data_IF_110498239963
#
_entry.id   IF_110498239963
#
_cell.length_a   1.000
_cell.length_b   1.000
_cell.length_c   1.000
_cell.angle_alpha   90.00
_cell.angle_beta   90.00
_cell.angle_gamma   90.00
#
_symmetry.space_group_name_H-M   'P 1'
#
loop_
_entity.id
_entity.type
_entity.pdbx_description
1 polymer ?
#
# COMPACT_ATOMS: atom_id res chain seq x y z
N UNK A 1 -24.17 -6.62 -0.85
CA UNK A 1 -22.50 -6.95 -0.19
C UNK A 1 -22.48 -5.82 -0.39
N UNK A 2 -21.85 -4.46 0.20
CA UNK A 2 -21.41 -3.34 -0.06
C UNK A 2 -20.10 -2.94 0.67
N UNK A 3 -19.39 -2.27 -0.47
CA UNK A 3 -17.78 -2.21 0.40
C UNK A 3 -17.86 -0.57 -0.23
N UNK A 4 -17.54 0.21 0.70
CA UNK A 4 -17.42 1.11 0.68
C UNK A 4 -15.40 1.42 -0.24
N UNK A 5 -15.78 1.53 -0.91
CA UNK A 5 -14.20 2.16 -1.86
C UNK A 5 -14.52 3.46 -1.78
N UNK A 6 -13.28 3.90 -0.44
CA UNK A 6 -12.97 5.22 -0.07
C UNK A 6 -12.33 5.53 -1.70
N UNK A 7 -13.24 6.78 -1.98
CA UNK A 7 -13.34 7.21 -3.66
C UNK A 7 -12.58 6.40 -5.10
N UNK A 8 -13.29 6.14 -5.49
CA UNK A 8 -13.42 6.24 -7.28
C UNK A 8 -13.38 8.11 -8.24
N UNK A 9 -12.14 8.41 -7.24
CA UNK A 9 -12.03 9.49 -7.58
C UNK A 9 -11.07 9.10 -9.37
N UNK A 10 -11.96 9.51 -10.26
CA UNK A 10 -11.38 10.02 -11.60
C UNK A 10 -11.09 11.02 -11.53
N UNK A 11 -10.15 11.72 -10.25
CA UNK A 11 -9.33 13.07 -10.72
C UNK A 11 -8.20 12.72 -11.81
N UNK A 12 -8.70 13.30 -12.85
CA UNK A 12 -7.30 13.74 -13.81
C UNK A 12 -6.03 14.03 -12.81
N UNK A 13 -4.93 13.43 -13.70
CA UNK A 13 -3.94 13.49 -12.64
C UNK A 13 -3.30 14.74 -12.75
N UNK A 14 -3.62 16.08 -13.11
CA UNK A 14 -3.58 17.24 -13.63
C UNK A 14 -3.83 18.47 -12.57
N UNK A 15 -4.24 18.28 -11.59
CA UNK A 15 -4.80 19.28 -10.71
C UNK A 15 -3.51 19.44 -9.78
N UNK A 16 -2.98 20.99 -10.50
CA UNK A 16 -1.51 21.39 -10.05
C UNK A 16 -1.44 21.90 -8.51
N UNK A 17 -2.80 21.53 -7.68
CA UNK A 17 -3.25 22.08 -6.41
C UNK A 17 -3.25 20.83 -5.36
N UNK A 18 -3.26 19.78 -5.62
CA UNK A 18 -3.05 18.93 -5.03
C UNK A 18 -1.97 17.85 -4.23
N UNK A 19 -0.98 18.00 -3.51
CA UNK A 19 -0.21 17.50 -2.82
C UNK A 19 -0.05 15.95 -2.73
N UNK A 20 -1.21 15.30 -2.66
CA UNK A 20 -1.49 13.71 -2.74
C UNK A 20 -1.30 13.20 -4.95
N UNK A 21 -1.05 12.03 -4.43
CA UNK A 21 -0.86 10.90 -5.76
C UNK A 21 -2.03 10.25 -5.25
N UNK A 22 -3.46 10.47 -5.89
CA UNK A 22 -4.62 9.31 -5.78
C UNK A 22 -4.10 8.30 -6.93
N UNK A 23 -4.58 7.13 -6.59
CA UNK A 23 -4.49 6.29 -7.57
C UNK A 23 -5.88 6.70 -8.82
N UNK A 24 -5.35 6.39 -10.27
CA UNK A 24 -6.33 6.18 -11.08
C UNK A 24 -6.24 4.95 -12.10
N UNK A 25 -7.61 4.64 -12.46
CA UNK A 25 -8.19 3.97 -13.62
C UNK A 25 -6.81 4.11 -14.16
N UNK A 26 -6.62 3.43 -14.85
CA UNK A 26 -5.96 2.79 -16.27
C UNK A 26 -6.30 2.18 -17.27
N UNK A 27 -7.41 1.22 -16.78
CA UNK A 27 -7.70 -0.42 -18.06
C UNK A 27 -9.00 -0.22 -17.00
N UNK A 28 -10.20 0.14 -18.38
CA UNK A 28 -11.50 0.04 -18.02
C UNK A 28 -12.33 -1.29 -18.27
N UNK A 29 -11.44 -2.16 -18.61
CA UNK A 29 -11.84 -3.63 -18.72
C UNK A 29 -11.87 -4.49 -17.73
N UNK A 30 -11.41 -3.90 -16.33
CA UNK A 30 -11.38 -4.49 -14.99
C UNK A 30 -12.43 -3.58 -14.11
N UNK A 31 -13.05 -4.62 -13.13
CA UNK A 31 -14.42 -4.35 -12.23
C UNK A 31 -13.33 -4.30 -11.40
N UNK A 32 -13.32 -3.67 -9.73
CA UNK A 32 -13.03 -3.63 -8.54
C UNK A 32 -13.66 -4.42 -7.78
N UNK A 33 -14.69 -5.27 -8.37
CA UNK A 33 -15.36 -6.55 -7.71
C UNK A 33 -14.13 -7.88 -8.14
N UNK A 34 -13.04 -7.80 -8.98
CA UNK A 34 -11.99 -8.45 -9.36
C UNK A 34 -11.50 -9.19 -7.89
N UNK A 35 -11.14 -7.89 -7.44
CA UNK A 35 -10.34 -8.16 -6.12
C UNK A 35 -11.04 -8.20 -4.51
N UNK A 36 -12.68 -8.24 -4.92
CA UNK A 36 -13.11 -8.35 -3.50
C UNK A 36 -12.81 -10.17 -3.02
N UNK A 37 -12.67 -9.70 -1.80
CA UNK A 37 -12.54 -11.12 -1.01
C UNK A 37 -13.59 -11.37 0.56
N UNK A 38 -14.66 -12.04 -0.03
CA UNK A 38 -16.11 -12.31 0.43
C UNK A 38 -15.21 -13.26 2.41
N UNK A 39 -14.06 -13.31 2.48
CA UNK A 39 -13.41 -13.93 3.61
C UNK A 39 -12.44 -13.08 4.32
N UNK A 40 -12.60 -11.57 4.15
CA UNK A 40 -12.22 -10.78 4.55
C UNK A 40 -13.53 -9.77 5.11
N UNK A 41 -13.46 -8.46 5.74
CA UNK A 41 -14.11 -7.40 6.15
C UNK A 41 -13.13 -6.35 6.03
N UNK A 42 -11.48 -6.18 5.55
CA UNK A 42 -10.90 -4.68 4.61
C UNK A 42 -9.74 -6.26 4.19
N UNK A 43 -9.49 -5.40 3.13
CA UNK A 43 -8.90 -5.15 1.86
C UNK A 43 -7.75 -4.11 1.42
N UNK A 44 -6.30 -4.63 1.67
CA UNK A 44 -5.23 -3.77 1.52
C UNK A 44 -4.16 -4.25 0.55
N UNK A 45 -3.04 -3.76 0.34
CA UNK A 45 -1.93 -4.20 -0.67
C UNK A 45 -0.84 -3.08 -0.08
N UNK A 46 0.30 -4.03 -0.69
CA UNK A 46 2.32 -3.54 -0.77
C UNK A 46 1.99 -2.77 -1.84
N UNK A 47 2.77 -2.01 -1.46
CA UNK A 47 3.36 -1.16 -2.56
C UNK A 47 4.81 -1.98 -3.35
N UNK A 48 5.09 -1.39 -4.30
CA UNK A 48 5.96 -2.19 -5.10
C UNK A 48 7.30 -2.12 -4.47
N UNK A 49 8.00 -1.67 -4.59
CA UNK A 49 9.48 -1.13 -3.44
C UNK A 49 9.94 -1.07 -2.36
N UNK A 50 8.89 -0.57 -1.29
CA UNK A 50 9.27 -0.61 -0.04
C UNK A 50 8.21 -1.57 1.03
N UNK A 51 7.44 -2.16 0.49
CA UNK A 51 6.30 -3.08 1.55
C UNK A 51 5.93 -2.73 1.83
N UNK A 52 5.86 -1.25 1.50
CA UNK A 52 4.38 -0.80 2.74
C UNK A 52 3.55 -0.96 2.09
N UNK A 53 2.15 -0.77 3.13
CA UNK A 53 0.78 -1.27 3.17
C UNK A 53 0.32 0.14 2.82
N UNK A 54 -0.06 0.31 1.66
CA UNK A 54 -0.51 1.31 1.00
C UNK A 54 -2.02 1.90 1.73
N UNK A 55 -1.70 3.47 2.24
CA UNK A 55 -3.04 4.02 2.79
C UNK A 55 -3.90 4.93 1.38
N UNK A 56 -3.28 4.47 0.44
CA UNK A 56 -3.75 5.68 -0.68
C UNK A 56 -4.93 5.06 -1.51
N UNK A 57 -5.54 3.86 -1.31
CA UNK A 57 -6.54 3.03 -1.69
C UNK A 57 -6.94 1.43 -0.79
N UNK A 58 -8.12 2.07 -0.06
CA UNK A 58 -8.63 0.35 1.00
C UNK A 58 -9.88 -0.18 0.70
N UNK A 59 -9.99 -1.23 0.52
CA UNK A 59 -11.47 -1.42 0.33
C UNK A 59 -12.08 -2.27 1.52
N UNK A 60 -13.24 -1.31 2.46
CA UNK A 60 -13.62 -2.04 3.47
C UNK A 60 -15.00 -2.55 3.52
N UNK A 61 -15.53 -3.84 4.15
CA UNK A 61 -16.82 -4.16 4.20
C UNK A 61 -17.46 -3.42 4.90
N UNK A 62 -19.23 -2.72 4.21
CA UNK A 62 -19.73 -2.26 5.21
C UNK A 62 -20.15 -3.61 5.90
N UNK A 63 -19.19 -3.78 7.24
CA UNK A 63 -19.49 -4.90 8.66
C UNK A 63 -19.21 -3.96 9.91
N UNK A 64 -19.55 -4.86 10.90
CA UNK A 64 -19.30 -4.50 12.38
C UNK A 64 -17.77 -3.97 12.50
N UNK A 65 -16.93 -4.97 12.08
CA UNK A 65 -15.54 -5.23 11.78
C UNK A 65 -15.38 -4.16 10.93
N UNK A 66 -15.85 -3.76 9.95
CA UNK A 66 -15.07 -2.88 8.65
C UNK A 66 -14.91 -1.48 9.03
N UNK A 67 -16.55 -1.20 10.11
CA UNK A 67 -16.61 0.16 10.86
C UNK A 67 -15.63 0.34 11.88
N UNK A 68 -15.57 -0.70 12.68
CA UNK A 68 -14.74 -0.45 13.83
C UNK A 68 -12.89 -0.26 13.62
N UNK A 69 -12.45 -0.69 12.10
CA UNK A 69 -11.56 -0.71 11.55
C UNK A 69 -11.27 0.81 11.38
N UNK A 70 -12.49 1.04 10.37
CA UNK A 70 -12.28 2.67 9.91
C UNK A 70 -12.54 3.44 11.41
N UNK A 71 -12.83 3.40 12.48
CA UNK A 71 -13.08 4.04 13.30
C UNK A 71 -11.83 4.29 14.23
N UNK A 72 -11.44 3.13 14.46
CA UNK A 72 -9.67 2.56 14.75
C UNK A 72 -8.65 3.40 13.81
N UNK A 73 -8.30 3.37 12.78
CA UNK A 73 -7.53 4.00 11.82
C UNK A 73 -7.61 5.44 12.17
N UNK A 74 -8.73 6.12 11.94
CA UNK A 74 -9.49 7.47 12.51
C UNK A 74 -8.91 8.08 13.54
N UNK A 75 -9.16 7.38 15.34
CA UNK A 75 -8.74 7.47 15.94
C UNK A 75 -7.28 7.65 16.26
N UNK A 76 -6.59 6.70 15.29
CA UNK A 76 -4.95 7.05 15.53
C UNK A 76 -4.62 8.01 14.79
N UNK A 77 -5.23 8.36 13.79
CA UNK A 77 -4.32 9.35 13.03
C UNK A 77 -4.69 10.96 13.52
N UNK A 78 -5.88 10.92 14.16
CA UNK A 78 -6.08 12.20 15.08
C UNK A 78 -5.10 12.43 16.07
N UNK A 79 -4.82 11.38 17.05
CA UNK A 79 -4.70 11.41 18.06
C UNK A 79 -3.08 11.48 18.32
N UNK A 80 -2.53 11.55 16.90
CA UNK A 80 -1.09 11.43 17.06
C UNK A 80 -0.02 13.34 17.28
N UNK A 81 0.70 13.02 18.15
CA UNK A 81 1.71 14.00 18.34
C UNK A 81 2.66 14.62 17.11
N UNK A 82 2.84 13.60 16.22
CA UNK A 82 3.71 14.04 15.40
C UNK A 82 3.04 14.60 14.06
N UNK A 83 2.90 15.82 13.97
CA UNK A 83 2.70 16.46 12.17
C UNK A 83 4.36 16.00 11.35
N UNK A 84 4.34 14.64 10.80
CA UNK A 84 4.50 14.28 9.81
C UNK A 84 4.04 14.07 8.36
N UNK A 85 4.33 14.28 7.54
CA UNK A 85 3.68 13.65 6.30
C UNK A 85 3.72 12.40 5.57
N UNK A 86 4.46 11.29 6.11
CA UNK A 86 4.86 10.34 6.30
C UNK A 86 4.01 9.41 7.37
N UNK A 87 3.50 10.14 8.35
CA UNK A 87 2.57 9.52 9.78
C UNK A 87 1.30 9.07 9.40
N UNK A 88 0.40 9.17 8.07
CA UNK A 88 -0.83 8.58 7.76
C UNK A 88 -0.30 7.02 7.66
N UNK A 89 0.38 6.37 6.84
CA UNK A 89 1.08 5.30 6.48
C UNK A 89 1.56 4.48 6.93
N UNK A 90 2.37 5.53 8.58
CA UNK A 90 3.37 4.66 9.27
C UNK A 90 1.60 4.29 10.48
N UNK A 91 0.75 5.01 10.45
CA UNK A 91 -0.72 4.46 11.08
C UNK A 91 -1.15 3.36 10.81
N UNK A 92 -1.49 3.05 9.31
CA UNK A 92 -1.68 1.80 9.35
C UNK A 92 -0.91 0.60 9.22
N UNK A 93 0.39 1.11 9.43
CA UNK A 93 1.09 -0.06 9.39
C UNK A 93 1.39 -0.75 10.81
N UNK A 94 1.07 0.78 11.96
CA UNK A 94 0.50 0.24 13.58
C UNK A 94 -0.22 -0.71 13.86
N UNK A 95 -1.45 0.11 13.41
CA UNK A 95 -2.50 -0.70 13.61
C UNK A 95 -2.89 -2.11 12.68
N UNK A 96 -2.97 -2.54 11.72
CA UNK A 96 -2.40 -3.49 11.12
C UNK A 96 -1.48 -4.78 11.87
N UNK A 97 -0.77 -4.47 12.26
CA UNK A 97 -0.02 -5.00 13.94
C UNK A 97 -0.96 -5.47 15.13
N UNK A 98 -1.37 -4.27 15.26
CA UNK A 98 -2.44 -4.52 16.55
C UNK A 98 -3.55 -5.34 16.27
N UNK A 99 -4.12 -5.54 14.68
CA UNK A 99 -5.34 -6.29 14.95
C UNK A 99 -4.51 -7.54 14.47
N UNK A 100 -4.03 -7.98 14.01
CA UNK A 100 -3.12 -9.42 13.31
C UNK A 100 -2.27 -9.87 14.44
N UNK A 101 -1.81 -9.37 15.02
CA UNK A 101 -0.81 -10.13 16.37
C UNK A 101 -1.05 -9.23 17.55
N UNK A 102 -2.54 -8.93 17.86
CA UNK A 102 -2.51 -8.32 19.32
C UNK A 102 -1.57 -8.83 20.15
N UNK A 103 -1.10 -10.03 20.69
CA UNK A 103 -0.21 -10.36 21.60
C UNK A 103 0.84 -10.20 21.43
N UNK A 104 2.13 -10.00 20.36
CA UNK A 104 2.90 -9.69 20.23
C UNK A 104 3.56 -8.26 20.64
N UNK A 105 3.09 -7.95 21.74
CA UNK A 105 3.04 -6.45 22.67
C UNK A 105 4.81 -6.14 22.33
N UNK A 106 5.51 -6.17 22.80
CA UNK A 106 7.17 -6.46 22.86
C UNK A 106 7.53 -6.25 20.79
N UNK A 107 7.40 -7.06 20.23
CA UNK A 107 7.47 -7.22 18.72
C UNK A 107 6.74 -5.46 18.28
N UNK A 108 5.43 -5.53 18.35
CA UNK A 108 4.86 -4.11 18.02
C UNK A 108 5.71 -3.06 18.41
N UNK A 109 5.97 -2.85 19.60
CA UNK A 109 6.49 -1.67 20.40
C UNK A 109 7.84 -1.32 19.84
N UNK A 110 8.65 -2.29 19.53
CA UNK A 110 9.82 -2.41 18.30
C UNK A 110 9.76 -1.51 17.47
N UNK A 111 8.48 -2.34 16.36
CA UNK A 111 8.53 -1.46 14.98
C UNK A 111 7.59 -0.08 15.90
N UNK A 112 7.28 -0.09 16.05
CA UNK A 112 6.45 1.50 16.67
C UNK A 112 7.69 2.58 16.89
N UNK A 113 8.30 2.27 17.78
CA UNK A 113 9.42 2.90 18.26
C UNK A 113 10.77 2.99 17.23
N UNK A 114 10.58 2.63 16.29
CA UNK A 114 11.57 2.78 14.97
C UNK A 114 11.08 3.95 14.08
N UNK A 115 9.21 3.59 13.89
CA UNK A 115 8.65 4.96 13.30
C UNK A 115 8.69 6.04 14.07
N UNK A 116 8.53 5.93 15.71
CA UNK A 116 8.56 7.61 15.98
C UNK A 116 9.49 7.99 15.81
N UNK A 117 10.66 7.51 15.54
CA UNK A 117 12.15 8.04 15.40
C UNK A 117 12.38 8.23 14.18
N UNK A 118 11.96 7.32 12.83
CA UNK A 118 12.32 7.62 11.53
C UNK A 118 12.02 9.65 11.25
N UNK A 119 13.63 9.67 10.75
CA UNK A 119 13.11 11.82 10.25
C UNK A 119 13.71 11.20 9.24
N UNK A 120 14.27 10.01 8.27
CA UNK A 120 14.45 10.15 7.01
C UNK A 120 14.00 8.72 6.00
N UNK A 121 13.51 8.73 4.65
CA UNK A 121 13.18 7.56 3.87
C UNK A 121 14.10 6.07 4.66
N UNK A 122 15.06 6.30 4.43
CA UNK A 122 15.77 5.18 5.08
C UNK A 122 15.04 4.33 6.19
N UNK A 123 15.14 5.51 7.35
CA UNK A 123 14.84 4.86 8.19
C UNK A 123 13.11 4.72 8.70
N UNK A 124 12.76 5.23 8.03
CA UNK A 124 11.09 4.94 7.47
C UNK A 124 10.66 3.44 6.86
N UNK A 125 12.04 2.91 6.40
CA UNK A 125 11.97 1.99 5.20
C UNK A 125 12.57 0.76 6.52
N UNK A 126 13.24 1.20 7.38
CA UNK A 126 13.44 0.17 8.63
C UNK A 126 12.30 -0.01 9.23
N UNK A 127 11.76 1.39 9.58
CA UNK A 127 10.15 0.94 10.14
C UNK A 127 9.42 -0.39 9.23
N UNK A 128 9.17 -0.14 7.93
CA UNK A 128 8.53 -1.32 7.14
C UNK A 128 8.83 -2.35 6.88
N UNK A 129 10.55 -2.95 7.25
CA UNK A 129 11.06 -3.81 7.22
C UNK A 129 10.65 -5.04 8.58
N UNK A 130 10.62 -3.85 9.71
CA UNK A 130 9.66 -4.52 10.94
C UNK A 130 8.57 -5.15 10.54
N UNK A 131 7.92 -4.10 10.25
CA UNK A 131 6.40 -4.52 10.27
C UNK A 131 5.96 -5.69 9.14
N UNK A 132 6.85 -6.09 8.05
CA UNK A 132 7.13 -6.84 7.52
C UNK A 132 7.03 -8.03 7.90
N UNK A 133 8.25 -8.07 8.53
CA UNK A 133 8.86 -9.29 9.47
C UNK A 133 8.14 -10.23 10.38
N UNK A 134 7.43 -8.89 11.05
CA UNK A 134 6.34 -9.79 12.40
C UNK A 134 5.21 -9.84 11.69
N UNK A 135 4.43 -9.55 10.61
CA UNK A 135 3.47 -10.30 9.74
C UNK A 135 3.43 -11.70 9.07
N UNK A 136 5.12 -11.83 9.08
CA UNK A 136 5.41 -12.58 7.68
C UNK A 136 5.31 -12.86 6.34
N UNK A 137 4.81 -14.01 6.34
CA UNK A 137 4.30 -14.24 5.04
C UNK A 137 3.10 -14.56 4.42
N UNK A 138 2.13 -14.15 5.80
CA UNK A 138 0.88 -14.05 5.81
C UNK A 138 0.26 -12.93 5.58
N UNK A 139 -0.67 -13.12 4.58
CA UNK A 139 -1.86 -12.71 4.03
C UNK A 139 -3.29 -12.57 3.77
N UNK A 140 -3.60 -12.91 4.71
CA UNK A 140 -5.34 -13.23 4.93
C UNK A 140 -5.52 -13.96 6.24
N UNK A 141 -6.36 -12.97 7.16
CA UNK A 141 -6.47 -13.23 8.48
C UNK A 141 -7.84 -13.21 8.41
N UNK A 142 -8.84 -14.29 7.88
CA UNK A 142 -10.47 -14.48 8.13
C UNK A 142 -10.89 -13.79 8.93
N UNK A 143 -11.92 -13.33 8.68
CA UNK A 143 -13.00 -12.31 9.18
C UNK A 143 -12.51 -10.79 9.58
N UNK A 144 -11.21 -10.56 9.33
CA UNK A 144 -10.43 -9.16 9.86
C UNK A 144 -9.79 -8.86 8.76
N UNK A 145 -8.90 -8.86 7.60
CA UNK A 145 -8.27 -8.11 6.73
C UNK A 145 -7.29 -9.19 5.70
N UNK A 146 -7.36 -8.62 4.31
CA UNK A 146 -6.14 -9.15 3.46
C UNK A 146 -5.00 -8.46 3.14
N UNK A 147 -3.98 -8.61 2.98
CA UNK A 147 -3.45 -7.67 2.17
C UNK A 147 -2.91 -8.33 0.64
N UNK A 148 -3.07 -7.52 -0.13
CA UNK A 148 -2.44 -8.20 -1.52
C UNK A 148 -1.34 -7.76 -1.45
N UNK A 149 -0.28 -9.16 -2.20
CA UNK A 149 0.99 -8.90 -2.54
C UNK A 149 1.36 -8.02 -3.68
N UNK A 150 2.55 -7.36 -3.60
CA UNK A 150 2.92 -6.29 -4.64
C UNK A 150 2.65 -6.82 -5.72
N UNK A 151 1.88 -5.72 -6.75
CA UNK A 151 1.93 -6.39 -7.94
C UNK A 151 0.41 -6.84 -8.19
N UNK A 152 -0.21 -7.45 -7.27
CA UNK A 152 -1.58 -8.27 -7.10
C UNK A 152 -2.57 -7.56 -7.19
N UNK A 153 -2.48 -5.97 -6.43
CA UNK A 153 -3.65 -5.52 -5.65
C UNK A 153 -4.19 -4.49 -6.97
N UNK A 154 -5.62 -4.01 -6.89
CA UNK A 154 -6.34 -2.84 -7.64
C UNK A 154 -5.58 -2.01 -7.95
N UNK A 155 -4.56 -1.97 -7.23
CA UNK A 155 -3.88 -0.98 -7.54
C UNK A 155 -2.29 -0.82 -7.44
N UNK A 156 -1.25 -1.10 -8.28
CA UNK A 156 0.07 -0.98 -8.49
C UNK A 156 0.77 0.48 -8.73
N UNK A 157 1.80 0.37 -7.68
CA UNK A 157 2.75 1.99 -8.10
C UNK A 157 3.27 1.62 -9.72
N UNK A 158 3.16 2.64 -10.22
CA UNK A 158 4.33 3.73 -11.34
C UNK A 158 5.82 3.30 -11.14
N UNK A 159 6.72 2.65 -11.47
CA UNK A 159 7.48 2.83 -11.75
C UNK A 159 8.29 2.53 -12.97
N UNK A 160 7.83 2.19 -14.45
CA UNK A 160 8.05 2.16 -15.47
C UNK A 160 7.45 3.31 -16.16
N UNK A 161 7.46 4.35 -15.82
CA UNK A 161 7.32 5.81 -15.83
C UNK A 161 5.41 5.76 -16.25
N UNK A 162 5.11 6.13 -17.65
CA UNK A 162 3.64 5.70 -18.18
C UNK A 162 2.98 4.60 -18.66
N UNK A 163 3.79 3.44 -17.94
CA UNK A 163 3.60 1.94 -18.44
C UNK A 163 2.77 1.12 -17.91
N UNK A 164 1.36 0.66 -18.42
CA UNK A 164 0.71 -0.40 -18.00
C UNK A 164 0.79 -1.15 -18.98
N UNK A 165 -0.17 -2.76 -18.44
CA UNK A 165 -0.44 -4.18 -18.95
C UNK A 165 -1.75 -4.24 -18.50
N UNK A 166 -1.98 -5.53 -19.61
CA UNK A 166 -4.03 -5.74 -19.68
C UNK A 166 -4.15 -6.14 -18.12
N UNK A 167 -3.42 -6.72 -16.94
CA UNK A 167 -4.31 -7.26 -15.95
C UNK A 167 -3.84 -5.86 -14.77
N UNK A 168 -3.37 -4.61 -15.33
CA UNK A 168 -3.73 -3.55 -14.14
C UNK A 168 -4.98 -2.93 -14.13
N UNK A 169 -5.82 -2.36 -13.38
CA UNK A 169 -7.06 -1.63 -13.20
C UNK A 169 -6.68 -0.31 -12.90
N UNK A 170 -5.64 0.00 -11.80
CA UNK A 170 -5.60 1.42 -11.14
C UNK A 170 -3.96 1.33 -11.48
N UNK A 171 -3.83 2.71 -11.01
CA UNK A 171 -1.76 2.88 -11.08
C UNK A 171 -2.19 4.45 -9.97
N UNK A 172 -0.75 4.18 -9.48
CA UNK A 172 -0.28 5.23 -8.40
C UNK A 172 0.93 5.71 -8.79
N UNK A 173 0.52 6.72 -9.38
CA UNK A 173 2.00 7.02 -9.70
C UNK A 173 2.72 8.13 -8.96
N UNK A 174 4.17 7.55 -8.48
CA UNK A 174 4.83 8.55 -7.74
C UNK A 174 5.32 9.84 -7.97
N UNK A 175 5.26 10.52 -6.53
CA UNK A 175 5.86 11.83 -6.61
C UNK A 175 7.19 12.69 -7.28
N UNK A 176 7.89 11.65 -7.37
CA UNK A 176 9.30 11.70 -7.86
C UNK A 176 9.68 11.84 -9.33
N UNK A 177 8.04 11.39 -10.18
CA UNK A 177 7.56 11.16 -11.87
C UNK A 177 6.83 12.43 -11.84
N UNK A 178 5.99 13.36 -11.07
CA UNK A 178 5.39 14.20 -11.05
C UNK A 178 6.02 15.27 -12.15
N UNK A 179 6.93 15.43 -12.26
CA UNK A 179 7.55 16.66 -12.63
C UNK A 179 8.20 15.98 -14.02
N UNK A 180 8.24 14.43 -14.46
CA UNK A 180 8.18 14.16 -15.73
C UNK A 180 7.16 13.86 -16.64
N UNK A 181 7.41 14.78 -17.91
CA UNK A 181 5.85 15.57 -18.24
C UNK A 181 5.04 13.74 -19.16
N UNK A 182 5.52 12.68 -18.84
CA UNK A 182 6.09 11.27 -19.23
C UNK A 182 4.99 10.37 -18.19
N UNK A 183 4.79 10.91 -16.74
CA UNK A 183 4.23 10.16 -15.77
C UNK A 183 3.33 9.38 -16.11
N UNK A 184 2.15 9.82 -16.89
CA UNK A 184 0.87 9.36 -17.07
C UNK A 184 0.45 8.77 -18.49
N UNK A 185 -0.37 7.46 -18.71
CA UNK A 185 -0.48 6.59 -19.60
C UNK A 185 -0.66 7.62 -20.71
N UNK A 186 -1.90 8.44 -20.05
CA UNK A 186 -2.74 9.37 -20.89
C UNK A 186 -2.11 10.59 -21.94
N UNK A 187 -2.01 11.03 -22.88
CA UNK A 187 -1.89 12.33 -23.10
C UNK A 187 -3.05 13.57 -22.54
N UNK A 188 -4.04 13.51 -22.19
CA UNK A 188 -5.04 13.85 -22.07
C UNK A 188 -6.17 13.42 -20.91
N UNK A 189 -6.99 14.16 -20.18
CA UNK A 189 -8.07 13.67 -19.24
C UNK A 189 -8.73 12.29 -20.14
N UNK A 190 -9.02 11.32 -19.86
CA UNK A 190 -9.96 10.38 -20.50
C UNK A 190 -11.91 11.04 -20.00
N UNK A 191 -12.35 10.96 -21.67
CA UNK A 191 -13.69 11.15 -21.46
C UNK A 191 -14.51 9.95 -20.78
N UNK A 192 -14.74 10.83 -19.34
CA UNK A 192 -15.73 10.35 -18.82
C UNK A 192 -17.34 9.83 -19.11
N UNK A 193 -17.80 10.45 -20.25
CA UNK A 193 -18.59 10.22 -21.26
C UNK A 193 -18.97 8.54 -21.90
N UNK A 194 -17.26 8.34 -22.39
CA UNK A 194 -16.99 7.43 -23.10
C UNK A 194 -16.96 6.25 -21.91
N UNK A 195 -17.00 5.90 -20.54
CA UNK A 195 -16.71 4.76 -19.95
C UNK A 195 -17.73 4.15 -20.55
N UNK A 196 -17.29 2.31 -19.88
CA UNK A 196 -18.25 1.40 -20.53
C UNK A 196 -18.38 1.21 -22.25
N UNK A 197 -17.75 1.63 -22.59
CA UNK A 197 -17.09 1.72 -24.10
C UNK A 197 -15.73 0.59 -24.51
N UNK A 198 -15.39 0.15 -23.54
CA UNK A 198 -14.21 -0.42 -23.39
C UNK A 198 -12.71 0.38 -23.49
N UNK A 199 -11.62 -0.14 -23.93
CA UNK A 199 -10.88 0.93 -24.06
C UNK A 199 -11.35 2.06 -25.19
N UNK A 200 -12.38 2.01 -25.88
CA UNK A 200 -11.84 2.85 -26.91
C UNK A 200 -12.65 4.32 -26.85
N UNK A 201 -12.87 4.76 -25.21
CA UNK A 201 -12.98 5.64 -24.58
C UNK A 201 -11.54 6.27 -23.82
N UNK A 202 -10.52 5.97 -24.31
CA UNK A 202 -9.10 5.95 -23.30
C UNK A 202 -8.06 6.38 -24.51
N UNK A 203 -7.90 7.20 -24.20
CA UNK A 203 -6.32 7.60 -25.46
C UNK A 203 -5.39 7.53 -24.64
N UNK A 204 -4.73 6.43 -24.62
CA UNK A 204 -3.49 6.02 -24.30
C UNK A 204 -2.68 6.37 -25.42
N UNK A 205 -1.19 7.36 -24.39
CA UNK A 205 0.30 7.37 -25.26
C UNK A 205 0.86 5.98 -25.98
N UNK A 206 1.05 6.03 -27.53
CA UNK A 206 1.33 4.87 -28.15
C UNK A 206 2.62 4.00 -27.18
N UNK A 207 3.48 4.23 -26.73
CA UNK A 207 4.46 3.77 -25.65
C UNK A 207 3.52 3.29 -24.33
N UNK A 208 2.69 3.73 -24.27
CA UNK A 208 2.32 3.48 -22.49
C UNK A 208 1.96 2.09 -22.02
N UNK A 209 1.54 1.39 -23.35
CA UNK A 209 0.74 -0.28 -22.96
C UNK A 209 2.27 -1.10 -23.47
N UNK A 210 2.47 -2.14 -22.17
CA UNK A 210 3.33 -3.02 -22.71
C UNK A 210 3.17 -4.57 -22.43
N UNK A 211 3.31 -5.88 -23.02
CA UNK A 211 2.67 -6.85 -22.58
C UNK A 211 2.73 -7.44 -20.83
N UNK A 212 1.89 -8.02 -20.49
CA UNK A 212 2.34 -8.75 -19.44
C UNK A 212 3.65 -9.65 -18.87
N UNK A 213 4.33 -10.29 -19.91
CA UNK A 213 5.40 -10.75 -20.02
C UNK A 213 6.11 -10.01 -20.17
N UNK A 214 6.27 -8.55 -20.74
CA UNK A 214 7.32 -7.23 -20.69
C UNK A 214 7.63 -6.87 -19.38
N UNK A 215 6.22 -6.80 -18.74
CA UNK A 215 5.92 -6.41 -17.29
C UNK A 215 6.62 -7.51 -16.00
N UNK A 216 6.42 -8.61 -16.33
CA UNK A 216 6.96 -9.30 -15.70
C UNK A 216 8.62 -9.46 -15.71
N UNK A 217 9.35 -9.20 -16.84
CA UNK A 217 10.10 -9.61 -16.47
C UNK A 217 10.80 -7.82 -16.36
N UNK A 218 9.96 -7.12 -16.06
CA UNK A 218 10.95 -5.80 -14.89
C UNK A 218 10.71 -5.92 -13.59
N UNK A 219 9.66 -6.28 -13.51
CA UNK A 219 9.27 -6.67 -11.80
C UNK A 219 10.60 -7.52 -11.21
N UNK A 220 10.69 -8.69 -11.85
CA UNK A 220 12.08 -9.67 -11.55
C UNK A 220 13.42 -8.78 -11.31
N UNK A 221 13.61 -8.17 -12.70
CA UNK A 221 14.72 -6.79 -12.38
C UNK A 221 14.66 -6.33 -11.31
N UNK A 222 13.47 -5.42 -10.98
CA UNK A 222 13.54 -4.64 -9.56
C UNK A 222 13.51 -5.69 -8.52
N UNK A 223 13.10 -6.93 -8.20
CA UNK A 223 13.22 -8.30 -7.46
C UNK A 223 14.80 -8.29 -7.04
N UNK A 224 15.69 -8.55 -8.23
CA UNK A 224 17.24 -8.44 -8.17
C UNK A 224 18.04 -7.57 -7.73
N UNK A 225 17.60 -5.99 -7.92
CA UNK A 225 17.91 -4.80 -7.73
C UNK A 225 18.01 -4.85 -6.19
N UNK A 226 16.77 -4.83 -5.66
CA UNK A 226 16.47 -4.32 -4.20
C UNK A 226 17.55 -4.60 -3.32
N UNK A 227 17.76 -5.78 -2.80
CA UNK A 227 18.80 -6.13 -2.34
C UNK A 227 20.16 -5.05 -2.64
N UNK A 228 20.24 -4.42 -3.66
CA UNK A 228 21.37 -3.50 -4.08
C UNK A 228 21.41 -2.39 -3.19
N UNK A 229 19.96 -1.50 -3.12
CA UNK A 229 19.86 -0.12 -2.87
C UNK A 229 19.08 0.17 -1.95
N UNK A 230 18.35 -0.89 -1.27
CA UNK A 230 17.31 -1.11 0.21
C UNK A 230 18.60 -0.74 1.14
N UNK A 231 18.12 0.31 2.14
CA UNK A 231 18.86 0.66 3.05
C UNK A 231 19.80 -0.66 4.50
N UNK A 232 20.86 -0.22 4.32
CA UNK A 232 21.41 -1.22 5.18
C UNK A 232 20.47 -1.55 6.41
N UNK A 233 19.99 -0.71 7.39
CA UNK A 233 19.61 -0.73 8.42
C UNK A 233 17.91 -1.10 8.10
N UNK A 234 17.43 -1.50 6.87
CA UNK A 234 16.37 -2.02 6.88
C UNK A 234 16.45 -3.39 6.33
N UNK A 235 17.46 -4.16 6.46
CA UNK A 235 18.22 -5.38 5.74
C UNK A 235 18.17 -6.55 7.09
N UNK A 236 18.31 -5.59 8.21
CA UNK A 236 18.41 -6.20 9.20
C UNK A 236 17.26 -7.16 9.70
N UNK A 237 17.71 -8.40 10.73
CA UNK A 237 16.97 -9.21 11.13
C UNK A 237 16.03 -8.30 12.79
N UNK A 238 15.19 -8.06 12.53
CA UNK A 238 14.91 -7.90 13.96
C UNK A 238 14.46 -8.06 15.80
N UNK A 239 14.11 -9.31 15.07
CA UNK A 239 13.74 -10.15 16.27
C UNK A 239 15.38 -10.94 16.51
N UNK A 240 16.24 -10.55 16.19
CA UNK A 240 17.91 -10.93 16.49
C UNK A 240 18.32 -9.43 17.22
N UNK A 241 18.03 -8.97 16.22
CA UNK A 241 18.62 -6.82 16.43
C UNK A 241 17.98 -6.21 17.51
N UNK A 242 16.57 -6.19 18.08
CA UNK A 242 15.93 -5.95 19.16
C UNK A 242 15.75 -7.04 20.28
N UNK A 243 15.37 -6.53 21.20
CA UNK A 243 15.26 -7.41 22.70
C UNK A 243 13.27 -7.61 22.17
N UNK A 244 13.53 -9.06 22.60
CA UNK A 244 12.24 -9.38 22.17
C UNK A 244 11.43 -9.64 24.08
N UNK A 245 12.48 -10.65 24.36
CA UNK A 245 12.01 -10.79 26.19
C UNK A 245 12.62 -10.29 27.34
N UNK A 246 13.98 -9.24 27.19
CA UNK A 246 14.57 -8.52 28.22
C UNK A 246 13.70 -7.06 29.02
N UNK A 247 12.37 -6.43 27.88
CA UNK A 247 11.75 -5.95 28.76
C UNK A 247 10.33 -6.60 29.51
N UNK A 248 10.15 -7.90 28.98
CA UNK A 248 8.91 -8.25 29.56
C UNK A 248 9.40 -9.46 31.10
N UNK A 249 10.45 -9.97 30.44
CA UNK A 249 10.48 -10.79 31.44
C UNK A 249 10.30 -10.99 33.19
N UNK A 250 10.07 -11.94 33.31
CA UNK A 250 9.25 -13.28 33.54
C UNK A 250 7.81 -13.44 32.75
N UNK A 251 7.44 -12.30 32.24
CA UNK A 251 5.63 -12.19 32.56
C UNK A 251 5.60 -11.81 31.33
N UNK A 252 6.01 -12.13 30.36
CA UNK A 252 5.99 -11.47 28.50
C UNK A 252 4.80 -12.20 28.06
N UNK A 253 4.19 -13.50 28.64
CA UNK A 253 2.77 -14.15 28.02
C UNK A 253 1.61 -13.65 29.07
N UNK A 254 1.63 -12.52 29.97
CA UNK A 254 0.90 -12.29 30.53
C UNK A 254 -0.38 -11.74 30.04
N UNK A 255 -0.33 -11.15 29.35
CA UNK A 255 -0.90 -10.07 28.35
C UNK A 255 -1.05 -10.69 26.83
N UNK A 256 -1.32 -12.00 26.91
CA UNK A 256 -1.16 -13.11 25.56
C UNK A 256 -2.74 -14.22 25.89
#
# INVERSE_FOLDING_TARGET
MAYATIDCYVKGVTDKSQRSTSPGVVNPNHCIEEWIDDRVDVILYETLFTYEISAASLMVRNSKYGREFLTGLAEREFNQEQARSEAYNGVIHQYVLDIVIPDAVQFRDNCHNLWLRANTEEMYMEHLSCVKQAIGATRLWPGKVRIYRRAHGWVRESFTGPRWHDLDFMIHVRKRYKYQKQANPFPRIPDLSACGGGLNGWQYRNDSHISTEEFGNEVERIEDDVPRWYPEPAKRVYWITMGEVGDCYPDCDKFT
#
